data_IF_248425936062
#
_entry.id   IF_248425936062
#
_cell.length_a   1.000
_cell.length_b   1.000
_cell.length_c   1.000
_cell.angle_alpha   90.00
_cell.angle_beta   90.00
_cell.angle_gamma   90.00
#
_symmetry.space_group_name_H-M   'P 1'
#
loop_
_entity.id
_entity.type
_entity.pdbx_description
1 polymer ?
#
# COMPACT_ATOMS: atom_id res chain seq x y z
N UNK A 1 -27.15 10.29 -10.55
CA UNK A 1 -26.41 10.16 -9.37
C UNK A 1 -27.08 8.62 -9.12
N UNK A 2 -25.81 7.58 -9.70
CA UNK A 2 -26.26 6.09 -9.56
C UNK A 2 -26.01 5.88 -8.18
N UNK A 3 -27.27 5.27 -7.35
CA UNK A 3 -27.28 4.79 -6.36
C UNK A 3 -25.99 3.23 -5.86
N UNK A 4 -25.09 4.05 -5.36
CA UNK A 4 -23.98 3.09 -4.87
C UNK A 4 -25.16 1.29 -4.21
N UNK A 5 -25.02 1.09 -4.71
CA UNK A 5 -25.41 -0.40 -4.12
C UNK A 5 -24.65 -0.69 -2.54
N UNK A 6 -25.30 -1.05 -1.48
CA UNK A 6 -24.92 -1.56 -0.19
C UNK A 6 -23.45 -2.66 -0.46
N UNK A 7 -24.29 -3.48 -1.40
CA UNK A 7 -23.20 -4.79 -1.80
C UNK A 7 -22.01 -4.29 -1.99
N UNK A 8 -21.43 -3.07 -2.51
CA UNK A 8 -19.96 -2.61 -2.81
C UNK A 8 -19.51 -2.72 -1.01
N UNK A 9 -19.73 -2.14 0.02
CA UNK A 9 -19.80 -1.84 1.24
C UNK A 9 -19.29 -3.39 2.12
N UNK A 10 -20.56 -4.29 1.65
CA UNK A 10 -20.22 -5.77 2.51
C UNK A 10 -19.06 -6.43 1.70
N UNK A 11 -18.87 -6.21 0.33
CA UNK A 11 -17.76 -6.96 -0.15
C UNK A 11 -16.58 -6.02 0.34
N UNK A 12 -16.25 -4.80 0.35
CA UNK A 12 -14.95 -4.00 0.65
C UNK A 12 -15.27 -4.26 2.24
N UNK A 13 -16.15 -4.40 3.17
CA UNK A 13 -16.07 -4.89 4.69
C UNK A 13 -15.39 -6.09 4.83
N UNK A 14 -15.92 -7.11 4.00
CA UNK A 14 -15.52 -8.68 4.29
C UNK A 14 -13.95 -8.99 3.81
N UNK A 15 -13.68 -8.18 2.59
CA UNK A 15 -11.77 -8.28 1.96
C UNK A 15 -10.97 -7.71 2.92
N UNK A 16 -11.12 -6.58 3.42
CA UNK A 16 -10.61 -5.60 5.04
C UNK A 16 -10.86 -6.31 6.17
N UNK A 17 -12.48 -6.55 6.17
CA UNK A 17 -12.34 -7.05 8.11
C UNK A 17 -12.01 -8.44 8.12
N UNK A 18 -11.92 -9.28 6.93
CA UNK A 18 -11.64 -11.09 7.53
C UNK A 18 -10.01 -10.57 8.03
N UNK A 19 -9.23 -10.40 7.13
CA UNK A 19 -7.54 -10.07 7.72
C UNK A 19 -7.60 -8.61 9.08
N UNK A 20 -8.54 -8.38 9.11
CA UNK A 20 -8.66 -7.09 10.42
C UNK A 20 -8.85 -8.24 11.53
N UNK A 21 -9.95 -9.14 11.36
CA UNK A 21 -10.34 -9.80 12.21
C UNK A 21 -9.36 -11.15 12.95
N UNK A 22 -8.81 -11.19 11.74
CA UNK A 22 -7.91 -13.01 11.81
C UNK A 22 -6.75 -11.87 12.67
N UNK A 23 -6.11 -10.56 12.47
CA UNK A 23 -5.27 -10.33 12.89
C UNK A 23 -5.96 -9.96 14.68
N UNK A 24 -6.55 -9.27 14.73
CA UNK A 24 -7.16 -8.47 16.11
C UNK A 24 -7.51 -10.33 16.78
N UNK A 25 -7.50 -10.98 16.44
CA UNK A 25 -8.06 -12.48 16.81
C UNK A 25 -6.20 -12.65 17.25
N UNK A 26 -5.80 -13.12 16.75
CA UNK A 26 -4.20 -13.30 16.74
C UNK A 26 -3.34 -12.38 17.92
N UNK A 27 -3.57 -11.17 17.91
CA UNK A 27 -3.41 -10.34 19.12
C UNK A 27 -4.08 -10.75 20.22
N UNK A 28 -5.10 -10.81 20.28
CA UNK A 28 -6.11 -11.18 21.19
C UNK A 28 -6.02 -12.19 21.97
N UNK A 29 -5.22 -13.45 21.10
CA UNK A 29 -4.72 -14.81 21.94
C UNK A 29 -3.11 -14.53 22.09
N UNK A 30 -2.38 -13.70 21.85
CA UNK A 30 -1.08 -13.16 22.11
C UNK A 30 -1.27 -12.44 23.35
N UNK A 31 -2.47 -11.86 23.71
CA UNK A 31 -2.27 -10.87 24.88
C UNK A 31 -2.71 -12.04 26.53
N UNK A 32 -2.64 -13.34 25.81
CA UNK A 32 -2.92 -14.10 27.46
C UNK A 32 -1.41 -14.11 28.13
N UNK A 33 -0.90 -13.18 28.55
CA UNK A 33 -0.02 -13.04 29.50
C UNK A 33 0.32 -11.90 30.01
N UNK A 34 1.49 -11.53 31.29
CA UNK A 34 0.23 -11.07 32.85
C UNK A 34 -0.08 -9.42 32.62
N UNK A 35 -0.77 -9.13 32.94
CA UNK A 35 -1.10 -7.52 33.66
C UNK A 35 0.04 -6.99 34.47
N UNK A 36 0.54 -5.89 33.70
CA UNK A 36 1.71 -4.92 33.99
C UNK A 36 2.84 -3.82 33.54
N UNK A 37 2.71 -4.88 32.06
CA UNK A 37 3.33 -3.51 31.02
C UNK A 37 2.70 -2.55 30.36
N UNK A 38 3.30 -1.35 31.25
CA UNK A 38 3.00 -0.42 30.47
C UNK A 38 2.74 -0.13 29.12
N UNK A 39 1.47 0.04 28.29
CA UNK A 39 1.17 -0.10 26.82
C UNK A 39 2.33 1.24 26.48
N UNK A 40 3.33 0.63 25.43
CA UNK A 40 4.47 1.74 25.26
C UNK A 40 3.49 1.55 23.89
N UNK A 41 3.26 2.24 23.49
CA UNK A 41 2.94 2.92 21.94
C UNK A 41 3.97 3.14 21.10
N UNK A 42 3.55 3.24 19.94
CA UNK A 42 4.29 4.18 18.65
C UNK A 42 4.39 5.54 19.20
N UNK A 43 5.63 6.45 19.44
CA UNK A 43 5.66 7.95 19.78
C UNK A 43 6.20 8.86 18.73
N UNK A 44 5.70 9.84 18.40
CA UNK A 44 6.74 11.08 17.71
C UNK A 44 6.39 11.00 16.62
N UNK A 45 7.67 11.28 16.00
CA UNK A 45 7.49 11.02 14.30
C UNK A 45 7.59 9.73 13.88
N UNK A 46 7.85 8.61 14.47
CA UNK A 46 7.04 7.33 13.86
C UNK A 46 5.61 7.35 13.82
N UNK A 47 4.78 8.10 14.57
CA UNK A 47 3.07 7.74 14.51
C UNK A 47 2.65 8.79 13.16
N UNK A 48 3.31 10.17 12.73
CA UNK A 48 3.01 10.54 11.19
C UNK A 48 3.26 9.30 10.16
N UNK A 49 4.30 8.50 10.09
CA UNK A 49 4.69 7.20 9.13
C UNK A 49 3.60 6.30 9.32
N UNK A 50 3.20 6.17 10.24
CA UNK A 50 2.42 4.87 10.36
C UNK A 50 1.05 5.76 9.90
N UNK A 51 0.69 6.67 10.10
CA UNK A 51 -0.58 7.42 9.87
C UNK A 51 -0.66 7.11 8.05
N UNK A 52 0.90 7.84 7.62
CA UNK A 52 0.64 7.91 6.66
C UNK A 52 0.64 6.93 5.54
N UNK A 53 1.40 5.55 6.30
CA UNK A 53 1.36 4.33 5.88
C UNK A 53 -0.33 3.74 5.87
N UNK A 54 -0.87 3.89 6.68
CA UNK A 54 -2.49 3.81 6.80
C UNK A 54 -3.04 4.29 5.78
N UNK A 55 -2.83 5.75 6.07
CA UNK A 55 -3.90 6.57 5.02
C UNK A 55 -3.94 6.54 3.14
N UNK A 56 -2.01 6.33 3.02
CA UNK A 56 -1.61 5.28 1.44
C UNK A 56 -2.65 4.04 1.05
N UNK A 57 -2.32 3.49 2.16
CA UNK A 57 -3.17 1.89 2.11
C UNK A 57 -4.80 2.11 1.70
N UNK A 58 -5.32 2.74 2.26
CA UNK A 58 -7.05 3.07 2.51
C UNK A 58 -6.83 3.97 0.61
N UNK A 59 -6.20 5.08 0.54
CA UNK A 59 -6.01 5.54 -0.73
C UNK A 59 -5.87 4.51 -1.85
N UNK A 60 -4.80 4.51 -1.89
CA UNK A 60 -4.97 3.59 -2.68
C UNK A 60 -5.74 1.48 -3.17
N UNK A 61 -6.81 1.27 -1.89
CA UNK A 61 -7.70 0.71 -2.14
C UNK A 61 -8.97 1.08 -2.77
N UNK A 62 -9.23 2.47 -2.13
CA UNK A 62 -9.80 3.44 -2.45
C UNK A 62 -10.05 3.62 -4.45
N UNK A 63 -8.79 3.47 -4.79
CA UNK A 63 -8.09 4.12 -6.03
C UNK A 63 -8.35 2.97 -6.95
N UNK A 64 -8.04 2.12 -6.25
CA UNK A 64 -8.23 0.16 -7.28
C UNK A 64 -9.54 -0.39 -6.91
N UNK A 65 -10.46 0.26 -6.45
CA UNK A 65 -11.77 -0.34 -6.32
C UNK A 65 -12.79 0.83 -7.23
N UNK A 66 -12.27 2.17 -7.33
CA UNK A 66 -12.60 3.19 -8.69
C UNK A 66 -12.42 2.68 -9.30
N UNK A 67 -11.22 2.36 -10.15
CA UNK A 67 -10.85 1.96 -11.09
C UNK A 67 -10.95 0.25 -11.65
N UNK A 68 -11.92 -0.33 -11.08
CA UNK A 68 -11.71 -1.89 -11.28
C UNK A 68 -12.64 -1.85 -12.70
N UNK A 69 -13.88 -1.27 -12.52
CA UNK A 69 -14.60 -1.81 -13.95
C UNK A 69 -14.10 -1.11 -15.13
N UNK A 70 -12.37 -0.52 -15.31
CA UNK A 70 -12.42 0.33 -15.73
C UNK A 70 -10.89 -0.36 -16.57
N UNK A 71 -10.50 -0.98 -15.61
CA UNK A 71 -9.59 -2.33 -15.27
C UNK A 71 -9.87 -3.40 -16.44
N UNK A 72 -10.84 -4.00 -15.60
CA UNK A 72 -11.81 -5.10 -16.42
C UNK A 72 -12.26 -4.86 -17.85
N UNK A 73 -12.40 -3.46 -18.11
CA UNK A 73 -13.10 -3.29 -19.74
C UNK A 73 -11.99 -3.54 -20.36
N UNK A 74 -10.40 -3.42 -20.20
CA UNK A 74 -9.57 -3.40 -20.80
C UNK A 74 -9.25 -4.92 -20.98
N UNK A 75 -9.60 -5.96 -20.54
CA UNK A 75 -9.55 -7.31 -21.09
C UNK A 75 -10.36 -7.80 -22.22
N UNK A 76 -10.96 -6.54 -22.71
CA UNK A 76 -11.70 -7.19 -23.86
C UNK A 76 -10.71 -6.77 -25.01
N UNK A 77 -9.69 -6.04 -25.16
CA UNK A 77 -8.33 -6.25 -26.04
C UNK A 77 -7.65 -7.33 -25.71
N UNK A 78 -7.25 -8.25 -26.71
CA UNK A 78 -6.51 -9.52 -26.42
C UNK A 78 -4.87 -8.73 -26.60
N UNK A 79 -4.38 -7.75 -26.97
CA UNK A 79 -2.95 -7.02 -27.37
C UNK A 79 -2.60 -6.73 -25.80
N UNK A 80 -4.02 -6.15 -24.85
CA UNK A 80 -3.40 -5.66 -23.81
C UNK A 80 -3.23 -7.17 -22.38
N UNK A 81 -3.81 -8.13 -22.74
CA UNK A 81 -3.64 -9.06 -21.68
C UNK A 81 -2.64 -9.21 -20.55
N UNK A 82 -1.72 -9.64 -21.35
CA UNK A 82 -0.35 -9.32 -20.85
C UNK A 82 -0.23 -8.23 -19.99
N UNK A 83 0.23 -7.15 -20.55
CA UNK A 83 0.31 -6.06 -19.69
C UNK A 83 -0.70 -5.60 -18.75
N UNK A 84 -2.16 -5.87 -18.81
CA UNK A 84 -3.00 -5.93 -17.83
C UNK A 84 -2.85 -6.76 -16.87
N UNK A 85 -2.39 -8.15 -16.88
CA UNK A 85 -2.16 -8.47 -15.89
C UNK A 85 -0.99 -7.99 -15.02
N UNK A 86 0.18 -7.93 -15.60
CA UNK A 86 1.21 -7.06 -14.95
C UNK A 86 1.17 -6.24 -14.35
N UNK A 87 0.51 -5.57 -14.78
CA UNK A 87 -0.23 -4.11 -13.85
C UNK A 87 -0.77 -3.96 -12.56
N UNK A 88 -1.66 -5.23 -12.76
CA UNK A 88 -2.57 -5.56 -11.73
C UNK A 88 -1.49 -6.10 -10.85
N UNK A 89 -0.60 -7.38 -11.16
CA UNK A 89 0.52 -7.65 -10.20
C UNK A 89 0.94 -6.95 -9.65
N UNK A 90 2.02 -6.14 -10.19
CA UNK A 90 2.66 -5.17 -9.33
C UNK A 90 1.78 -4.47 -8.34
N UNK A 91 0.93 -3.87 -8.68
CA UNK A 91 0.04 -3.51 -7.86
C UNK A 91 -0.64 -4.02 -6.70
N UNK A 92 -1.01 -4.91 -6.80
CA UNK A 92 -1.66 -5.93 -5.92
C UNK A 92 -0.26 -6.24 -4.78
N UNK A 93 1.09 -6.41 -5.36
CA UNK A 93 1.85 -6.56 -4.94
C UNK A 93 2.05 -5.48 -3.80
N UNK A 94 2.12 -4.42 -4.23
CA UNK A 94 2.60 -3.41 -3.61
C UNK A 94 1.52 -3.15 -2.69
N UNK A 95 0.16 -3.28 -2.73
CA UNK A 95 -0.41 -3.23 -1.40
C UNK A 95 -0.71 -3.94 -0.42
N UNK A 96 -0.15 -5.41 -1.20
CA UNK A 96 0.22 -6.31 -0.06
C UNK A 96 1.30 -6.06 1.12
N UNK A 97 2.41 -5.44 0.38
CA UNK A 97 3.92 -5.08 0.79
C UNK A 97 3.27 -3.48 2.15
N UNK A 98 2.73 -3.16 1.23
CA UNK A 98 2.62 -1.74 2.29
C UNK A 98 1.67 -2.61 3.56
N UNK A 99 0.45 -3.26 3.56
CA UNK A 99 0.21 -4.14 4.55
C UNK A 99 0.93 -4.56 5.70
N UNK A 100 2.18 -5.35 5.05
CA UNK A 100 3.05 -5.76 6.26
C UNK A 100 3.48 -5.06 6.86
N UNK A 101 4.31 -4.25 5.73
CA UNK A 101 5.03 -3.10 6.61
C UNK A 101 3.90 -2.06 7.80
N UNK A 102 3.07 -1.63 7.31
CA UNK A 102 2.01 -1.72 8.65
C UNK A 102 2.26 -2.31 9.49
N UNK A 103 2.03 -3.47 9.64
CA UNK A 103 1.73 -4.59 10.61
C UNK A 103 3.33 -4.60 11.43
N UNK A 104 4.41 -4.84 10.49
CA UNK A 104 5.90 -4.66 10.69
C UNK A 104 6.11 -3.49 11.97
N UNK A 105 5.35 -2.37 11.41
CA UNK A 105 5.68 -1.30 12.17
C UNK A 105 4.91 -1.38 13.27
N UNK A 106 3.45 -1.54 13.89
CA UNK A 106 3.07 -1.94 14.77
C UNK A 106 3.18 -3.34 15.75
N UNK A 107 3.60 -4.32 15.33
CA UNK A 107 4.40 -5.33 15.72
C UNK A 107 6.06 -4.69 16.34
N UNK A 108 6.33 -3.61 16.21
CA UNK A 108 7.89 -2.63 16.08
C UNK A 108 8.92 -4.10 15.30
N UNK A 109 8.79 -4.76 14.84
CA UNK A 109 9.45 -5.57 14.20
C UNK A 109 10.90 -5.12 13.60
N UNK A 110 12.11 -5.21 13.81
CA UNK A 110 12.82 -5.04 11.98
C UNK A 110 13.02 -5.21 10.89
N UNK A 111 12.00 -6.06 10.36
CA UNK A 111 11.84 -5.94 9.23
C UNK A 111 11.08 -5.49 8.49
N UNK A 112 10.48 -4.46 9.36
CA UNK A 112 10.08 -2.63 8.70
C UNK A 112 10.66 -2.12 7.88
N UNK A 113 12.08 -2.21 8.36
CA UNK A 113 13.02 -1.34 7.10
C UNK A 113 13.15 -2.15 6.17
N UNK A 114 13.02 -3.65 5.69
CA UNK A 114 13.21 -3.93 4.53
C UNK A 114 12.61 -4.07 3.63
N UNK A 115 11.21 -4.28 4.00
CA UNK A 115 9.80 -3.92 3.75
C UNK A 115 9.60 -2.27 3.39
N UNK A 116 9.96 -1.94 4.41
CA UNK A 116 9.74 -0.14 3.62
C UNK A 116 10.48 -0.13 2.59
N UNK A 117 11.49 -0.13 1.94
CA UNK A 117 12.73 -0.34 1.11
C UNK A 117 12.03 -0.99 -0.09
N UNK A 118 11.42 -1.96 0.20
CA UNK A 118 10.93 -2.66 -1.03
C UNK A 118 9.52 -1.60 -1.22
N UNK A 119 8.73 -1.15 -0.71
CA UNK A 119 8.21 -0.49 -0.39
C UNK A 119 8.19 0.63 -1.86
N UNK A 120 9.41 1.28 -1.24
CA UNK A 120 9.83 2.65 -1.62
C UNK A 120 10.11 2.20 -3.44
N UNK A 121 11.10 0.75 -3.67
CA UNK A 121 10.91 0.71 -4.94
C UNK A 121 9.41 0.55 -5.73
N UNK A 122 9.06 0.22 -4.83
CA UNK A 122 7.29 -0.09 -5.70
C UNK A 122 6.82 0.64 -6.08
N UNK A 123 6.95 1.86 -5.21
CA UNK A 123 6.60 3.34 -5.74
C UNK A 123 6.90 3.91 -6.92
N UNK A 124 8.28 3.26 -6.93
CA UNK A 124 8.92 3.98 -8.66
C UNK A 124 7.80 2.80 -10.02
N UNK A 125 8.13 1.22 -9.21
CA UNK A 125 7.95 0.28 -10.08
C UNK A 125 6.65 0.30 -10.86
N UNK A 126 5.12 0.52 -9.75
CA UNK A 126 3.76 0.36 -10.01
C UNK A 126 3.67 1.69 -11.21
N UNK A 127 3.88 2.98 -11.09
CA UNK A 127 3.60 3.79 -12.02
C UNK A 127 4.56 3.04 -13.44
N UNK A 128 5.45 2.55 -13.33
CA UNK A 128 6.39 2.44 -14.35
C UNK A 128 5.80 0.92 -15.23
N UNK A 129 5.25 0.69 -14.37
CA UNK A 129 4.60 -0.97 -15.37
C UNK A 129 3.34 -0.74 -16.11
N UNK A 130 2.67 0.90 -15.84
CA UNK A 130 2.03 1.32 -17.01
C UNK A 130 2.78 1.51 -18.47
N UNK A 131 3.77 1.74 -18.24
CA UNK A 131 4.90 1.97 -19.54
C UNK A 131 4.59 0.79 -20.45
N UNK A 132 4.48 -0.27 -20.09
CA UNK A 132 4.13 -1.79 -20.77
C UNK A 132 2.88 -1.67 -21.58
N UNK A 133 1.98 -1.11 -21.37
CA UNK A 133 0.80 -0.13 -21.93
C UNK A 133 0.79 0.04 -23.28
N UNK A 134 2.64 0.75 -23.62
CA UNK A 134 2.75 1.51 -24.86
C UNK A 134 3.12 0.78 -26.08
N UNK A 135 3.16 -0.64 -25.96
CA UNK A 135 3.08 -1.80 -26.47
C UNK A 135 1.75 -2.27 -27.50
N UNK A 136 0.60 -1.60 -26.80
CA UNK A 136 -0.49 -2.29 -26.71
C UNK A 136 -0.97 -0.75 -28.06
N UNK A 137 -1.17 -1.23 -29.52
CA UNK A 137 -1.84 -0.30 -30.08
C UNK A 137 -2.38 0.73 -29.82
N UNK A 138 -2.89 1.76 -30.26
CA UNK A 138 -3.26 2.92 -29.60
C UNK A 138 -3.45 3.96 -28.52
N UNK A 139 -2.31 3.36 -27.65
CA UNK A 139 -2.34 3.59 -26.54
C UNK A 139 -1.49 4.96 -26.59
N UNK A 140 -1.70 5.91 -26.54
CA UNK A 140 -0.13 7.43 -26.18
C UNK A 140 0.04 7.02 -24.75
N UNK A 141 1.07 8.22 -24.73
CA UNK A 141 1.55 8.29 -22.88
C UNK A 141 0.84 9.68 -22.47
N UNK A 142 0.56 10.74 -23.28
CA UNK A 142 -0.35 11.26 -22.97
C UNK A 142 -1.82 10.50 -21.80
N UNK A 143 -2.52 9.22 -22.68
CA UNK A 143 -3.29 9.15 -21.88
C UNK A 143 -3.05 8.34 -20.34
N UNK A 144 -1.69 7.44 -20.22
CA UNK A 144 -0.84 7.31 -18.90
C UNK A 144 -0.52 7.88 -18.23
N UNK A 145 0.26 8.97 -18.15
CA UNK A 145 0.67 9.82 -17.60
C UNK A 145 0.08 11.61 -17.96
N UNK A 146 -0.34 11.79 -16.97
CA UNK A 146 -1.05 13.98 -16.95
C UNK A 146 0.67 14.13 -16.16
N UNK A 147 0.86 15.44 -16.63
CA UNK A 147 1.32 16.06 -15.94
C UNK A 147 1.80 16.15 -14.54
N UNK A 148 0.43 16.58 -14.17
CA UNK A 148 -0.03 16.67 -12.94
C UNK A 148 0.08 15.34 -11.75
N UNK A 149 0.14 14.34 -12.47
CA UNK A 149 0.15 13.21 -11.39
C UNK A 149 1.59 12.90 -11.99
N UNK A 150 2.41 12.67 -12.72
CA UNK A 150 3.93 12.59 -12.83
C UNK A 150 4.57 13.41 -11.40
N UNK A 151 4.42 14.90 -11.26
CA UNK A 151 4.22 15.53 -10.45
C UNK A 151 4.42 15.11 -8.76
N UNK A 152 3.06 14.83 -8.80
CA UNK A 152 2.54 13.64 -7.48
C UNK A 152 3.55 12.70 -7.34
N UNK A 153 3.67 12.08 -8.53
CA UNK A 153 4.59 10.32 -8.55
C UNK A 153 5.66 10.55 -7.61
N UNK A 154 5.99 11.99 -8.25
CA UNK A 154 7.74 12.20 -8.19
C UNK A 154 8.28 12.68 -6.44
N UNK A 155 7.00 13.45 -6.22
CA UNK A 155 6.94 14.18 -5.17
C UNK A 155 6.51 12.74 -3.64
N UNK A 156 6.11 12.12 -4.18
CA UNK A 156 5.58 10.97 -3.52
C UNK A 156 6.66 10.07 -3.36
N UNK A 157 7.27 9.38 -4.03
CA UNK A 157 8.78 9.02 -4.49
C UNK A 157 9.83 9.59 -3.40
N UNK A 158 10.05 10.70 -3.47
CA UNK A 158 10.77 11.37 -3.04
C UNK A 158 10.95 11.48 -1.47
N UNK A 159 9.51 11.41 -0.86
CA UNK A 159 8.96 11.99 0.37
C UNK A 159 9.08 10.42 1.26
N UNK A 160 8.51 9.36 0.65
CA UNK A 160 9.29 7.78 0.38
C UNK A 160 10.76 8.02 0.88
N UNK A 161 11.48 8.33 0.37
CA UNK A 161 13.09 8.12 0.00
C UNK A 161 13.42 8.82 1.57
N UNK A 162 13.00 10.12 1.50
CA UNK A 162 12.91 10.31 2.96
C UNK A 162 12.68 9.82 4.46
N UNK A 163 11.52 9.18 3.88
CA UNK A 163 11.09 8.16 5.13
C UNK A 163 12.19 7.13 5.70
N UNK A 164 12.50 6.15 4.55
CA UNK A 164 13.19 5.12 4.79
C UNK A 164 14.87 5.68 5.17
N UNK A 165 14.94 7.11 4.50
CA UNK A 165 16.55 7.49 5.17
C UNK A 165 16.44 7.84 6.66
N UNK A 166 15.21 8.57 7.05
CA UNK A 166 14.82 8.32 8.76
C UNK A 166 14.94 7.00 9.26
N UNK A 167 14.19 6.36 8.91
CA UNK A 167 14.40 4.81 9.60
C UNK A 167 15.87 3.93 9.17
N UNK A 168 16.81 4.70 8.40
CA UNK A 168 17.81 3.71 8.45
C UNK A 168 18.76 5.06 9.50
N UNK A 169 19.27 6.16 9.31
CA UNK A 169 19.79 7.03 10.72
C UNK A 169 19.52 7.12 12.05
N UNK A 170 18.02 7.26 12.18
CA UNK A 170 17.67 6.98 13.17
C UNK A 170 17.72 6.72 14.25
N UNK A 171 18.62 6.58 15.28
CA UNK A 171 18.88 6.05 16.58
C UNK A 171 17.67 5.75 17.58
N UNK A 172 16.99 6.62 17.88
CA UNK A 172 15.31 6.40 18.22
C UNK A 172 14.76 5.26 17.50
N UNK A 173 14.57 5.04 16.41
CA UNK A 173 13.82 4.14 15.95
C UNK A 173 14.21 2.50 15.61
N UNK A 174 16.04 2.78 15.74
CA UNK A 174 16.93 1.65 15.56
C UNK A 174 16.37 1.30 17.49
N UNK A 175 15.97 1.82 18.09
CA UNK A 175 15.92 1.41 19.64
C UNK A 175 14.41 1.20 20.28
N UNK A 176 13.14 1.24 18.94
CA UNK A 176 12.34 1.45 19.07
C UNK A 176 11.81 -0.03 18.28
N UNK A 177 11.97 -0.62 17.39
CA UNK A 177 12.57 -1.64 16.72
C UNK A 177 12.91 -3.03 17.14
N UNK A 178 12.50 -3.46 18.32
CA UNK A 178 13.26 -4.30 19.29
C UNK A 178 13.19 -5.84 19.02
N UNK A 179 11.59 -6.10 17.96
CA UNK A 179 11.33 -7.42 17.77
C UNK A 179 11.85 -7.98 16.65
#
# INVERSE_FOLDING_TARGET
MGAFSVWHWAIALVVVGIPVWILIRALRERRSSPSGSALVGIGGWLAFLAFGLCVGLLRNIVDFIGGFSDYLSGFQNPDAHVQLVLVGLVTVVHMVVNLLAIVALFQKRRVLRPLYLILWALSVLVPASALLMLTVPGVTPEMLFTGPEVARGIAGVVAMGLWYWYLSVSVRVKNTLTN
#
